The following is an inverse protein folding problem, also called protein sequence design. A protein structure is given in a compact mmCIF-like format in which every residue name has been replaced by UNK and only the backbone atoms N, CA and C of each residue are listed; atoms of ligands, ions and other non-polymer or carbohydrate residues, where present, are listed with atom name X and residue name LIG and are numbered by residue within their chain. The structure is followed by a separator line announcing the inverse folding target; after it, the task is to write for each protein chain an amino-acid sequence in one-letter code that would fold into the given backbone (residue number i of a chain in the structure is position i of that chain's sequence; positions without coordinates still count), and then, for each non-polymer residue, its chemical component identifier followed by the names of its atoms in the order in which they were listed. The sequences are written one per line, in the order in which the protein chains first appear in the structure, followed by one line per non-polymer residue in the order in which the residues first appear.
data_IF_972746569938
#
_entry.id   IF_972746569938
#
_cell.length_a   1.000
_cell.length_b   1.000
_cell.length_c   1.000
_cell.angle_alpha   90.00
_cell.angle_beta   90.00
_cell.angle_gamma   90.00
#
_symmetry.space_group_name_H-M   'P 1'
#
loop_
_entity.id
_entity.type
_entity.pdbx_description
1 polymer ?
#
# COMPACT_ATOMS: atom_id res chain seq x y z
N UNK A 1 25.97 -73.00 16.72
CA UNK A 1 25.72 -71.53 17.05
C UNK A 1 25.35 -70.53 15.65
N UNK A 2 23.98 -70.30 15.59
CA UNK A 2 23.30 -69.71 14.79
C UNK A 2 21.96 -69.13 15.66
N UNK A 3 22.29 -67.97 15.13
CA UNK A 3 21.57 -66.62 15.89
C UNK A 3 19.88 -66.28 15.46
N UNK A 4 19.02 -66.03 16.93
CA UNK A 4 17.80 -65.71 16.83
C UNK A 4 17.62 -64.36 16.24
N UNK A 5 16.68 -64.01 14.91
CA UNK A 5 16.31 -63.24 14.55
C UNK A 5 15.00 -62.48 15.45
N UNK A 6 14.89 -61.66 15.91
CA UNK A 6 13.68 -60.63 16.76
C UNK A 6 13.11 -60.54 15.64
N UNK A 7 11.77 -60.57 15.37
CA UNK A 7 11.01 -59.72 14.39
C UNK A 7 9.82 -58.69 15.15
N UNK A 8 10.68 -57.47 14.33
CA UNK A 8 10.69 -55.70 14.74
C UNK A 8 9.14 -55.77 13.99
N UNK A 9 7.93 -55.34 15.29
CA UNK A 9 6.86 -55.28 14.91
C UNK A 9 6.56 -53.69 14.60
N UNK A 10 6.43 -53.20 13.43
CA UNK A 10 6.08 -51.67 12.95
C UNK A 10 4.54 -51.31 13.60
N UNK A 11 4.47 -50.49 14.51
CA UNK A 11 3.29 -49.68 15.28
C UNK A 11 2.64 -49.44 13.72
N UNK A 12 1.73 -49.41 13.78
CA UNK A 12 0.12 -49.15 12.86
C UNK A 12 0.84 -47.45 12.67
N UNK A 13 0.05 -47.15 11.66
CA UNK A 13 0.53 -45.56 10.62
C UNK A 13 -1.11 -44.81 11.67
N UNK A 14 -0.43 -44.31 12.32
CA UNK A 14 -1.33 -42.81 12.42
C UNK A 14 -2.07 -42.35 11.80
N UNK A 15 -3.54 -42.28 11.84
CA UNK A 15 -4.83 -41.91 10.59
C UNK A 15 -4.37 -40.27 10.49
N UNK A 16 -4.44 -40.23 9.53
CA UNK A 16 -4.33 -38.40 9.19
C UNK A 16 -5.56 -38.02 9.67
N UNK A 17 -5.21 -37.21 10.93
CA UNK A 17 -6.72 -36.33 10.91
C UNK A 17 -6.95 -35.48 9.91
N UNK A 18 -7.85 -35.34 9.67
CA UNK A 18 -8.69 -34.61 8.78
C UNK A 18 -7.88 -33.18 8.61
N UNK A 19 -6.79 -32.22 8.30
CA UNK A 19 -6.59 -31.10 8.86
C UNK A 19 -8.27 -30.52 8.20
N UNK A 20 -8.73 -29.63 9.25
CA UNK A 20 -9.62 -28.84 9.57
C UNK A 20 -9.35 -28.16 7.97
N UNK A 21 -10.36 -27.58 7.06
CA UNK A 21 -9.74 -26.34 6.41
C UNK A 21 -9.64 -25.02 7.35
N UNK A 22 -8.20 -25.02 7.09
CA UNK A 22 -7.88 -23.75 7.38
C UNK A 22 -8.30 -22.40 6.93
N UNK A 23 -9.25 -21.49 7.74
CA UNK A 23 -10.10 -20.65 7.14
C UNK A 23 -9.05 -19.34 6.21
N UNK A 24 -9.03 -19.69 5.42
CA UNK A 24 -8.64 -19.23 4.19
C UNK A 24 -8.29 -17.70 4.64
N UNK A 25 -9.44 -17.00 5.07
CA UNK A 25 -8.98 -15.32 5.79
C UNK A 25 -9.86 -15.75 7.03
N UNK A 26 -9.19 -14.34 8.34
CA UNK A 26 -9.33 -14.55 9.06
C UNK A 26 -10.25 -13.66 9.43
N UNK A 27 -11.17 -13.34 10.53
CA UNK A 27 -12.49 -12.49 11.19
C UNK A 27 -11.24 -11.24 11.09
N UNK A 28 -10.25 -10.40 11.26
CA UNK A 28 -9.79 -8.87 10.78
C UNK A 28 -9.50 -9.34 9.38
N UNK A 29 -9.45 -10.16 8.43
CA UNK A 29 -9.50 -9.43 6.99
C UNK A 29 -10.76 -9.21 6.78
N UNK A 30 -11.93 -9.75 7.03
CA UNK A 30 -13.32 -9.44 7.17
C UNK A 30 -13.30 -8.04 7.61
N UNK A 31 -13.04 -7.95 8.47
CA UNK A 31 -13.13 -6.25 9.13
C UNK A 31 -12.61 -5.58 8.19
N UNK A 32 -11.44 -5.75 7.71
CA UNK A 32 -10.32 -4.88 7.20
C UNK A 32 -10.82 -4.84 5.63
N UNK A 33 -12.10 -5.41 5.49
CA UNK A 33 -12.83 -5.28 4.37
C UNK A 33 -13.66 -4.53 4.31
N UNK A 34 -14.13 -4.53 5.40
CA UNK A 34 -15.40 -3.62 5.70
C UNK A 34 -15.18 -2.10 5.81
N UNK A 35 -14.11 -1.81 6.60
CA UNK A 35 -13.39 -0.45 6.48
C UNK A 35 -12.97 0.00 5.54
N UNK A 36 -12.62 -0.79 3.94
CA UNK A 36 -11.99 -0.71 3.37
C UNK A 36 -13.40 -0.23 2.27
N UNK A 37 -14.34 -1.10 2.27
CA UNK A 37 -15.47 -0.39 1.70
C UNK A 37 -16.45 0.59 2.30
N UNK A 38 -15.76 0.78 3.31
CA UNK A 38 -16.34 2.06 4.04
C UNK A 38 -15.45 3.31 3.94
N UNK A 39 -14.43 3.14 2.95
CA UNK A 39 -13.81 4.41 2.69
C UNK A 39 -13.81 4.61 1.48
N UNK A 40 -14.70 3.84 0.65
CA UNK A 40 -15.29 3.83 -0.99
C UNK A 40 -14.33 2.95 -1.49
N UNK A 41 -12.87 2.13 -0.95
CA UNK A 41 -11.76 1.52 -1.24
C UNK A 41 -12.38 0.39 -1.73
N UNK A 42 -11.55 -0.71 -2.85
CA UNK A 42 -11.46 -1.74 -2.63
C UNK A 42 -12.85 -2.55 -3.17
N UNK A 43 -13.71 -1.93 -3.75
CA UNK A 43 -15.16 -1.73 -3.64
C UNK A 43 -15.63 -3.22 -4.39
N UNK A 44 -14.92 -3.66 -5.37
CA UNK A 44 -15.01 -5.23 -5.79
C UNK A 44 -14.36 -6.19 -5.31
N UNK A 45 -13.45 -6.08 -4.00
CA UNK A 45 -13.22 -7.16 -3.03
C UNK A 45 -14.02 -8.00 -2.72
N UNK A 46 -14.49 -9.38 -2.86
CA UNK A 46 -15.87 -9.32 -1.78
C UNK A 46 -15.18 -11.01 -1.14
N UNK A 47 -16.07 -11.54 -0.33
CA UNK A 47 -15.36 -12.27 0.41
C UNK A 47 -14.93 -13.46 -0.62
N UNK A 48 -16.01 -13.68 -1.61
CA UNK A 48 -15.02 -14.90 -2.75
C UNK A 48 -13.48 -14.55 -2.76
N UNK A 49 -13.24 -13.31 -3.72
CA UNK A 49 -12.39 -13.06 -3.86
C UNK A 49 -10.96 -12.79 -2.68
N UNK A 50 -11.23 -12.49 -1.71
CA UNK A 50 -10.70 -12.41 -0.46
C UNK A 50 -10.31 -13.69 0.04
N UNK A 51 -11.40 -15.15 -0.24
CA UNK A 51 -11.03 -16.73 -0.33
C UNK A 51 -10.05 -16.78 -0.87
N UNK A 52 -10.26 -16.45 -2.47
CA UNK A 52 -9.10 -17.19 -3.02
C UNK A 52 -7.45 -16.28 -3.03
N UNK A 53 -7.91 -15.05 -2.94
CA UNK A 53 -6.47 -14.36 -2.02
C UNK A 53 -5.95 -14.80 -0.64
N UNK A 54 -6.76 -15.47 -0.23
CA UNK A 54 -6.17 -16.28 1.15
C UNK A 54 -5.84 -17.44 1.34
N UNK A 55 -5.96 -18.00 0.01
CA UNK A 55 -5.44 -19.21 -0.60
C UNK A 55 -3.77 -19.17 -0.70
N UNK A 56 -3.10 -18.29 -1.25
CA UNK A 56 -2.19 -17.55 -1.83
C UNK A 56 -1.32 -16.87 -0.36
N UNK A 57 -1.37 -16.44 0.58
CA UNK A 57 -1.65 -15.82 1.57
C UNK A 57 -0.44 -17.07 2.73
N UNK A 58 0.72 -16.50 2.50
CA UNK A 58 1.73 -17.61 3.81
C UNK A 58 1.35 -17.04 5.02
N UNK A 59 1.80 -17.38 6.21
CA UNK A 59 1.71 -16.68 7.33
C UNK A 59 2.54 -15.91 7.86
N UNK A 60 1.65 -14.62 7.69
CA UNK A 60 2.26 -13.20 8.18
C UNK A 60 1.69 -12.41 8.90
N UNK A 61 2.62 -11.27 9.65
CA UNK A 61 2.39 -10.17 10.77
C UNK A 61 0.68 -9.79 9.87
N UNK A 62 -0.28 -9.00 11.23
CA UNK A 62 -1.44 -8.39 10.82
C UNK A 62 -0.94 -7.54 9.66
N UNK A 63 -0.25 -6.75 9.82
CA UNK A 63 0.08 -5.74 8.94
C UNK A 63 0.65 -6.14 7.39
N UNK A 64 1.64 -7.02 7.42
CA UNK A 64 2.48 -7.88 6.06
C UNK A 64 1.01 -7.90 5.24
N UNK A 65 0.26 -8.97 6.39
CA UNK A 65 -1.08 -9.65 5.31
C UNK A 65 -2.28 -8.94 4.47
N UNK A 66 -2.12 -7.51 5.59
CA UNK A 66 -3.09 -6.47 5.20
C UNK A 66 -2.46 -6.09 3.63
N UNK A 67 -1.21 -6.06 3.85
CA UNK A 67 -0.43 -5.26 2.29
C UNK A 67 -0.91 -6.18 1.62
N UNK A 68 -0.20 -7.54 1.50
CA UNK A 68 -0.56 -8.99 0.65
C UNK A 68 -1.72 -8.51 0.38
N UNK A 69 -2.80 -8.35 0.74
CA UNK A 69 -4.32 -8.16 0.37
C UNK A 69 -4.52 -7.93 -0.50
N UNK A 70 -4.21 -6.16 0.00
CA UNK A 70 -4.16 -5.18 -1.29
C UNK A 70 -3.44 -5.22 -2.67
N UNK A 71 -1.95 -6.05 -2.16
CA UNK A 71 -0.81 -5.92 -3.24
C UNK A 71 -1.53 -7.42 -4.38
N UNK A 72 -2.01 -8.16 -3.93
CA UNK A 72 -2.99 -9.30 -5.30
C UNK A 72 -4.35 -8.85 -5.57
N UNK A 73 -5.18 -7.86 -4.48
CA UNK A 73 -6.16 -7.82 -5.44
C UNK A 73 -6.05 -6.36 -6.50
N UNK A 74 -4.63 -5.38 -6.31
CA UNK A 74 -4.48 -4.20 -7.09
C UNK A 74 -4.11 -4.95 -8.13
N UNK A 75 -3.06 -6.14 -8.06
CA UNK A 75 -2.57 -6.54 -9.13
C UNK A 75 -3.23 -7.39 -10.07
N UNK A 76 -4.85 -7.56 -9.89
CA UNK A 76 -5.87 -7.78 -11.07
C UNK A 76 -5.54 -9.29 -11.53
N UNK A 77 -5.28 -10.46 -10.70
CA UNK A 77 -5.44 -11.47 -10.67
C UNK A 77 -4.33 -12.06 -12.44
N UNK A 78 -3.22 -11.37 -12.44
CA UNK A 78 -2.79 -11.65 -13.89
C UNK A 78 -3.04 -10.42 -14.86
N UNK A 79 -4.58 -10.09 -14.81
CA UNK A 79 -5.22 -8.88 -15.93
C UNK A 79 -4.61 -7.53 -15.46
N UNK A 80 -3.69 -7.01 -16.67
CA UNK A 80 -3.25 -5.64 -16.66
C UNK A 80 -4.52 -5.05 -16.78
N UNK A 81 -5.28 -4.96 -17.75
CA UNK A 81 -6.22 -4.12 -17.82
C UNK A 81 -7.37 -4.04 -16.43
N UNK A 82 -7.56 -4.90 -15.47
CA UNK A 82 -8.55 -5.01 -14.08
C UNK A 82 -7.14 -4.26 -13.41
N UNK A 83 -6.45 -4.79 -13.49
CA UNK A 83 -4.97 -3.73 -12.16
C UNK A 83 -5.23 -2.91 -12.66
N UNK A 84 -4.85 -2.41 -13.78
CA UNK A 84 -4.93 -0.33 -14.05
C UNK A 84 -6.38 0.36 -13.49
N UNK A 85 -7.19 -0.55 -14.04
CA UNK A 85 -8.69 -0.07 -13.71
C UNK A 85 -8.31 0.42 -11.92
N UNK A 86 -8.51 -0.86 -11.35
CA UNK A 86 -8.46 -0.66 -9.61
C UNK A 86 -7.63 0.15 -9.20
N UNK A 87 -6.62 0.12 -9.45
CA UNK A 87 -5.47 1.38 -8.75
C UNK A 87 -6.05 2.96 -9.63
N UNK A 88 -5.81 2.98 -10.73
CA UNK A 88 -6.56 4.13 -11.12
C UNK A 88 -7.92 4.45 -10.46
N UNK A 89 -8.72 3.90 -9.88
CA UNK A 89 -9.90 4.08 -9.29
C UNK A 89 -9.73 4.23 -7.81
N UNK A 90 -9.18 3.84 -7.22
CA UNK A 90 -8.46 3.82 -6.17
C UNK A 90 -7.17 4.74 -5.64
N UNK A 91 -6.36 5.27 -7.21
CA UNK A 91 -5.48 5.84 -6.99
C UNK A 91 -4.47 4.99 -6.44
N UNK A 92 -4.18 3.78 -6.12
CA UNK A 92 -3.48 3.29 -5.29
C UNK A 92 -1.76 3.07 -5.96
N UNK A 93 -1.33 3.44 -4.54
CA UNK A 93 0.30 3.33 -5.07
C UNK A 93 0.95 2.53 -3.86
N UNK A 94 2.08 1.82 -4.09
CA UNK A 94 2.25 1.01 -3.41
C UNK A 94 4.41 1.16 -3.82
N UNK A 95 5.19 1.62 -2.93
CA UNK A 95 6.35 1.39 -2.99
C UNK A 95 7.02 0.66 -2.11
N UNK A 96 8.23 -0.24 -2.56
CA UNK A 96 9.24 -1.59 -1.75
C UNK A 96 10.48 -1.14 -1.61
N UNK A 97 10.95 -0.74 -0.61
CA UNK A 97 11.92 -0.93 -0.20
C UNK A 97 13.36 -1.66 -0.87
N UNK A 98 12.88 -2.92 -1.62
CA UNK A 98 14.01 -3.66 -1.81
C UNK A 98 14.56 -3.18 -3.31
N UNK A 99 13.37 -2.43 -3.84
CA UNK A 99 13.96 -2.15 -5.40
C UNK A 99 13.71 -0.91 -5.53
N UNK A 100 15.30 -0.03 -5.96
CA UNK A 100 16.08 0.77 -6.37
C UNK A 100 14.83 1.74 -7.65
N UNK A 101 14.07 2.66 -7.29
CA UNK A 101 13.08 3.06 -8.00
C UNK A 101 13.80 4.86 -8.11
N UNK A 102 13.63 5.48 -9.58
CA UNK A 102 14.57 6.90 -9.42
C UNK A 102 13.14 7.91 -9.42
N UNK A 103 13.56 8.91 -8.42
CA UNK A 103 12.65 9.62 -8.15
C UNK A 103 11.80 10.32 -9.18
N UNK A 104 12.36 10.56 -10.35
CA UNK A 104 11.33 10.71 -11.66
C UNK A 104 10.66 9.53 -11.97
N UNK A 105 10.94 8.52 -11.67
CA UNK A 105 9.99 7.07 -11.99
C UNK A 105 8.82 7.06 -11.38
N UNK A 106 9.35 7.23 -9.88
CA UNK A 106 8.17 7.72 -8.73
C UNK A 106 7.03 8.26 -9.49
N UNK A 107 7.56 9.70 -9.18
CA UNK A 107 6.90 10.99 -10.28
C UNK A 107 5.54 10.42 -11.16
N UNK A 108 6.71 10.43 -12.08
CA UNK A 108 5.52 9.62 -13.61
C UNK A 108 4.76 8.41 -12.91
N UNK A 109 4.80 7.51 -12.11
CA UNK A 109 4.08 6.26 -11.48
C UNK A 109 2.67 7.40 -10.46
N UNK A 110 3.00 8.35 -10.08
CA UNK A 110 2.16 9.26 -9.33
C UNK A 110 1.20 10.24 -9.86
N UNK A 111 1.93 10.68 -11.11
CA UNK A 111 1.36 11.61 -12.21
C UNK A 111 0.50 10.80 -13.14
N UNK A 112 0.42 9.09 -13.37
CA UNK A 112 -0.16 8.61 -14.13
C UNK A 112 -1.86 8.10 -13.19
N UNK A 113 -1.27 8.14 -11.62
CA UNK A 113 -3.09 8.09 -10.96
C UNK A 113 -3.38 9.48 -10.61
N UNK A 114 -3.13 10.60 -10.58
CA UNK A 114 -4.04 11.54 -10.98
C UNK A 114 -3.73 12.26 -11.66
N UNK A 115 -4.60 11.72 -12.85
CA UNK A 115 -5.06 12.70 -14.53
C UNK A 115 -5.28 14.22 -14.64
N UNK A 116 -6.32 14.10 -13.33
CA UNK A 116 -6.77 15.68 -13.15
C UNK A 116 -6.21 16.76 -13.11
N UNK A 117 -4.48 16.41 -12.74
CA UNK A 117 -3.79 17.23 -12.03
C UNK A 117 -2.72 17.76 -13.84
N UNK A 118 -2.50 19.02 -13.99
CA UNK A 118 -1.84 19.40 -15.39
C UNK A 118 -0.40 18.37 -14.59
N UNK A 119 0.26 17.91 -15.81
CA UNK A 119 1.42 16.68 -16.18
C UNK A 119 2.21 17.29 -15.22
N UNK A 120 3.22 16.22 -13.38
CA UNK A 120 3.62 16.57 -12.88
C UNK A 120 5.18 16.01 -13.03
N UNK A 121 5.99 17.09 -12.91
CA UNK A 121 7.46 17.05 -12.83
C UNK A 121 8.68 17.39 -11.62
N UNK A 122 9.18 16.91 -11.85
CA UNK A 122 10.20 16.67 -10.71
C UNK A 122 11.03 17.91 -10.95
N UNK A 123 11.39 18.92 -10.42
CA UNK A 123 12.62 20.32 -10.71
C UNK A 123 12.96 20.59 -10.03
N UNK A 124 14.70 20.87 -10.10
CA UNK A 124 15.02 21.96 -8.82
C UNK A 124 15.02 23.64 -9.34
N UNK A 125 14.97 24.30 -8.53
CA UNK A 125 14.52 25.39 -8.55
C UNK A 125 16.07 26.29 -8.28
N UNK A 126 16.12 26.78 -9.30
CA UNK A 126 18.12 28.20 -9.19
C UNK A 126 19.03 26.96 -9.74
N UNK A 127 19.89 26.36 -9.03
CA UNK A 127 20.74 25.59 -9.49
C UNK A 127 20.76 24.02 -9.16
N UNK A 128 21.77 23.17 -9.56
CA UNK A 128 21.68 22.26 -9.33
C UNK A 128 21.79 21.59 -7.71
N UNK A 129 22.26 22.14 -6.48
CA UNK A 129 22.16 22.38 -5.12
C UNK A 129 20.95 23.15 -4.93
N UNK A 130 19.82 23.53 -5.91
CA UNK A 130 18.44 24.45 -5.49
C UNK A 130 17.15 22.93 -4.65
N UNK A 131 16.40 23.84 -4.11
CA UNK A 131 15.41 22.80 -4.05
C UNK A 131 14.78 22.25 -4.67
N UNK A 132 14.50 20.89 -4.62
CA UNK A 132 13.51 20.31 -5.03
C UNK A 132 11.59 20.83 -4.96
N UNK A 133 10.89 20.47 -6.34
CA UNK A 133 10.03 20.65 -6.02
C UNK A 133 9.18 19.82 -7.15
N UNK A 134 7.74 19.62 -6.67
CA UNK A 134 6.72 19.25 -7.79
C UNK A 134 6.05 20.28 -8.86
N UNK A 135 6.17 20.40 -10.01
CA UNK A 135 5.60 21.52 -10.38
C UNK A 135 4.63 20.69 -11.84
N UNK A 136 3.68 21.01 -11.57
CA UNK A 136 2.43 20.60 -12.45
C UNK A 136 1.48 22.35 -12.94
N UNK A 137 2.12 22.20 -14.19
CA UNK A 137 1.60 23.43 -14.96
C UNK A 137 1.97 24.81 -14.26
N UNK A 138 0.89 25.36 -13.75
CA UNK A 138 1.19 27.05 -13.28
C UNK A 138 1.51 27.11 -11.35
N UNK A 139 1.01 25.58 -10.98
CA UNK A 139 1.47 25.16 -9.45
C UNK A 139 3.03 24.57 -8.95
N UNK A 140 3.54 25.03 -8.24
CA UNK A 140 4.19 23.89 -7.88
C UNK A 140 4.15 23.79 -6.06
N UNK A 141 4.92 22.88 -5.65
CA UNK A 141 5.18 22.44 -4.16
C UNK A 141 6.57 22.02 -3.60
N UNK A 142 7.23 22.51 -2.99
CA UNK A 142 8.39 21.94 -2.22
C UNK A 142 8.05 20.64 -2.01
N UNK A 143 9.69 20.19 -2.22
CA UNK A 143 9.99 18.45 -1.52
C UNK A 143 10.49 18.62 -0.54
N UNK A 144 9.85 18.54 0.77
CA UNK A 144 10.25 18.70 1.63
C UNK A 144 10.93 17.52 2.49
N UNK A 145 12.42 17.21 2.49
CA UNK A 145 13.00 16.07 3.38
C UNK A 145 12.74 16.77 4.73
N UNK A 146 11.66 16.24 6.01
CA UNK A 146 11.34 16.59 6.97
C UNK A 146 12.80 15.76 8.10
N UNK A 147 13.28 14.31 7.35
CA UNK A 147 13.88 13.18 8.73
C UNK A 147 14.71 13.11 8.26
N UNK A 148 16.06 12.89 7.35
CA UNK A 148 17.17 12.58 6.94
C UNK A 148 18.46 13.23 7.29
N UNK A 149 18.89 13.57 8.38
CA UNK A 149 20.53 14.04 8.39
C UNK A 149 21.33 12.92 7.71
N UNK A 150 21.14 11.96 7.74
CA UNK A 150 21.33 10.52 6.79
C UNK A 150 21.21 10.01 5.02
N UNK A 151 20.39 10.71 4.21
CA UNK A 151 20.09 10.79 3.17
C UNK A 151 21.13 10.60 2.56
N UNK A 152 22.21 10.09 1.63
CA UNK A 152 23.03 10.67 0.93
C UNK A 152 22.43 11.16 -0.04
N UNK A 153 23.11 12.36 -0.45
CA UNK A 153 22.72 13.63 -1.61
C UNK A 153 22.02 13.57 -2.76
N UNK A 154 21.02 13.04 -2.55
CA UNK A 154 20.27 12.53 -3.95
C UNK A 154 19.00 11.69 -3.85
N UNK A 155 18.81 11.10 -2.47
CA UNK A 155 17.21 9.98 -2.43
C UNK A 155 16.95 11.12 -1.75
N UNK A 156 15.12 11.06 -2.48
CA UNK A 156 13.70 11.80 -1.81
C UNK A 156 13.23 10.66 -1.38
N UNK A 157 12.65 11.23 -0.06
CA UNK A 157 11.61 10.13 0.56
C UNK A 157 10.24 10.19 0.12
N UNK A 158 9.56 8.89 -0.66
CA UNK A 158 7.81 8.87 -1.22
C UNK A 158 7.51 9.62 -0.57
N UNK A 159 7.46 9.78 0.82
CA UNK A 159 6.59 10.28 1.76
C UNK A 159 6.38 11.99 1.54
N UNK A 160 8.03 12.35 0.93
CA UNK A 160 8.24 13.57 0.90
C UNK A 160 7.01 14.29 -0.06
N UNK A 161 7.45 13.05 -1.10
CA UNK A 161 6.59 12.78 -2.65
C UNK A 161 4.98 13.28 -2.84
N UNK A 162 4.64 13.01 -1.85
CA UNK A 162 3.53 12.32 -1.69
C UNK A 162 2.70 13.57 -1.17
N UNK A 163 3.29 13.90 -0.10
CA UNK A 163 3.18 15.36 0.87
C UNK A 163 3.05 16.20 -0.19
N UNK A 164 3.70 16.52 -1.07
CA UNK A 164 4.08 17.60 -2.33
C UNK A 164 2.92 17.47 -3.25
N UNK A 165 2.50 16.24 -3.84
CA UNK A 165 1.54 15.92 -4.80
C UNK A 165 0.31 16.61 -4.23
N UNK A 166 -0.25 16.29 -2.71
CA UNK A 166 -1.18 16.51 -2.05
C UNK A 166 -1.67 17.87 -1.89
N UNK A 167 -0.30 19.00 -1.95
CA UNK A 167 -0.24 20.26 -2.44
C UNK A 167 -1.06 20.35 -3.60
N UNK A 168 -0.03 20.40 -4.25
CA UNK A 168 -0.74 19.87 -5.82
C UNK A 168 -2.08 19.60 -5.91
N UNK A 169 -2.50 18.87 -5.68
CA UNK A 169 -4.37 18.65 -5.84
C UNK A 169 -5.22 19.18 -5.01
N UNK A 170 -4.28 19.94 -4.33
CA UNK A 170 -5.39 20.96 -3.64
C UNK A 170 -5.55 22.26 -3.89
N UNK A 171 -4.30 22.91 -4.81
CA UNK A 171 -4.41 23.63 -5.42
C UNK A 171 -5.17 23.63 -6.77
N UNK A 172 -5.15 22.21 -7.38
CA UNK A 172 -6.08 22.06 -8.46
C UNK A 172 -7.60 21.70 -8.16
N UNK A 173 -7.90 21.81 -6.55
CA UNK A 173 -9.25 21.61 -6.31
C UNK A 173 -9.57 20.24 -6.23
N UNK A 174 -8.70 19.21 -6.48
CA UNK A 174 -9.16 17.98 -6.18
C UNK A 174 -9.03 17.65 -4.67
N UNK A 175 -11.13 16.65 -4.68
CA UNK A 175 -11.20 16.89 -2.99
C UNK A 175 -10.45 15.58 -2.58
N UNK A 176 -9.68 14.43 -3.23
CA UNK A 176 -9.18 13.45 -2.68
C UNK A 176 -7.62 13.50 -2.06
N UNK A 177 -7.09 13.37 -1.07
CA UNK A 177 -5.75 13.08 -1.25
C UNK A 177 -5.20 11.73 -1.49
N UNK A 178 -3.63 11.43 -1.33
CA UNK A 178 -3.38 9.90 -0.88
C UNK A 178 -2.58 10.31 0.21
N UNK A 179 -3.50 9.12 1.52
CA UNK A 179 -3.25 8.73 2.41
C UNK A 179 -2.47 7.66 2.63
N UNK A 180 -1.90 7.83 3.66
CA UNK A 180 -0.61 5.87 4.16
C UNK A 180 -1.65 5.53 4.66
N UNK A 181 -1.10 3.80 4.42
CA UNK A 181 -1.74 3.10 4.85
C UNK A 181 -0.90 2.94 6.33
N UNK A 182 -1.32 1.48 7.12
CA UNK A 182 -0.30 1.14 8.22
C UNK A 182 1.10 0.15 7.18
N UNK A 183 1.84 0.76 7.33
CA UNK A 183 3.16 -0.26 6.51
C UNK A 183 3.46 -1.49 6.87
N UNK A 184 4.41 -2.12 6.12
CA UNK A 184 4.94 -3.34 7.02
C UNK A 184 6.37 -3.02 6.65
N UNK A 185 7.73 -4.21 7.02
CA UNK A 185 9.13 -3.90 7.42
C UNK A 185 10.02 -3.45 5.86
N UNK A 186 8.85 -3.43 4.80
CA UNK A 186 8.90 -3.51 3.71
C UNK A 186 8.79 -2.32 2.50
N UNK A 187 7.38 -2.42 2.63
CA UNK A 187 6.25 -1.63 1.73
C UNK A 187 5.95 -0.15 2.28
N UNK A 188 5.47 0.50 1.97
CA UNK A 188 4.14 1.87 2.59
C UNK A 188 3.90 1.80 0.89
N UNK A 189 2.39 2.24 1.75
CA UNK A 189 1.29 1.88 0.61
C UNK A 189 0.26 3.34 1.01
N UNK A 190 0.07 3.83 0.16
CA UNK A 190 -1.02 5.09 -0.52
C UNK A 190 -1.54 4.60 -1.63
N UNK A 191 -3.63 5.32 -0.94
CA UNK A 191 -4.52 5.02 -1.53
C UNK A 191 -4.95 6.61 -1.42
N UNK A 192 -6.13 7.11 -2.26
CA UNK A 192 -6.94 8.20 -2.98
C UNK A 192 -7.94 7.85 -2.03
N UNK A 193 -8.60 8.88 -1.20
CA UNK A 193 -9.69 9.01 -0.23
C UNK A 193 -10.54 10.72 -0.27
N UNK A 194 -11.28 10.76 0.34
CA UNK A 194 -12.02 11.51 0.44
C UNK A 194 -11.57 11.90 1.66
N UNK A 195 -11.81 13.46 2.83
CA UNK A 195 -11.17 13.59 4.19
C UNK A 195 -12.17 12.84 4.66
N UNK A 196 -13.50 12.02 4.46
CA UNK A 196 -14.51 11.79 5.32
C UNK A 196 -13.97 9.95 4.82
N UNK A 197 -13.60 9.39 3.87
CA UNK A 197 -13.06 8.40 3.81
C UNK A 197 -12.07 7.70 4.90
N UNK A 198 -10.82 8.63 4.71
CA UNK A 198 -9.60 8.59 5.15
C UNK A 198 -9.55 8.93 6.98
N UNK A 199 -10.57 9.27 7.16
CA UNK A 199 -11.26 9.35 8.67
C UNK A 199 -11.77 8.26 9.16
N UNK A 200 -12.68 7.38 8.32
CA UNK A 200 -12.68 6.26 8.07
C UNK A 200 -11.56 5.31 8.51
N UNK A 201 -11.29 5.26 7.82
CA UNK A 201 -9.39 5.00 7.70
C UNK A 201 -8.60 4.65 8.99
N UNK A 202 -8.51 6.41 9.64
CA UNK A 202 -7.90 6.31 10.64
C UNK A 202 -8.76 5.61 11.92
N UNK A 203 -9.69 5.85 11.73
CA UNK A 203 -10.65 5.02 12.85
C UNK A 203 -10.62 3.42 12.76
N UNK A 204 -10.68 3.04 11.92
CA UNK A 204 -10.10 1.80 11.97
C UNK A 204 -8.96 1.37 12.45
N UNK A 205 -7.81 2.09 12.32
CA UNK A 205 -6.74 1.80 12.40
C UNK A 205 -5.80 1.10 11.23
N UNK A 206 -6.62 1.90 9.87
CA UNK A 206 -5.89 1.22 8.80
C UNK A 206 -4.53 2.12 7.93
N UNK A 207 -4.57 2.90 8.83
CA UNK A 207 -3.53 4.29 8.62
C UNK A 207 -2.52 4.00 9.89
N UNK A 208 -1.42 4.83 9.63
CA UNK A 208 -0.19 4.86 10.09
C UNK A 208 -0.58 5.98 11.05
N UNK A 209 -0.63 7.13 10.68
CA UNK A 209 -1.11 8.18 11.29
C UNK A 209 -1.83 8.41 12.67
N UNK A 210 -0.87 9.25 13.60
CA UNK A 210 -1.68 8.65 15.21
C UNK A 210 -2.80 9.78 15.01
N UNK A 211 -3.50 10.79 14.26
CA UNK A 211 -4.65 11.47 14.76
C UNK A 211 -5.18 11.93 13.73
N UNK A 212 -6.39 12.66 14.04
CA UNK A 212 -7.20 13.94 12.50
C UNK A 212 -6.11 14.95 12.82
N UNK A 213 -5.74 15.28 13.42
CA UNK A 213 -4.41 16.51 13.04
C UNK A 213 -3.62 16.39 11.85
N UNK A 214 -2.73 15.20 12.52
CA UNK A 214 -1.62 14.59 11.37
C UNK A 214 -1.96 14.06 10.25
N UNK A 215 -3.32 13.64 10.14
CA UNK A 215 -3.93 13.28 8.72
C UNK A 215 -4.27 14.46 8.09
N UNK A 216 -5.03 15.43 8.17
CA UNK A 216 -5.24 16.90 7.91
C UNK A 216 -3.88 17.60 7.39
N UNK A 217 -2.97 17.47 8.48
CA UNK A 217 -1.44 18.01 8.13
C UNK A 217 -0.49 17.16 7.04
N UNK A 218 -0.87 15.95 7.07
CA UNK A 218 -0.15 14.80 6.03
C UNK A 218 -1.07 15.26 4.78
N UNK A 219 -2.19 15.38 4.72
CA UNK A 219 -3.08 15.25 3.27
C UNK A 219 -3.19 16.87 3.11
N UNK A 220 -2.86 17.75 3.46
CA UNK A 220 -3.15 19.21 3.27
C UNK A 220 -4.53 19.25 2.96
N UNK A 221 -5.22 19.17 3.56
CA UNK A 221 -6.79 19.30 3.74
C UNK A 221 -7.19 20.53 5.13
#
# INVERSE_FOLDING_TARGET
MTASLKESVRPPAGEPHPQAPSAAHSKRDEEFLRLLHAADLATELDTEQLLAIGADLGDSGVDSRRMDILELYYRGNDDTSVALRRRSSDRFFMHNAYFTVDAHQLVASLASLNPEVAPVELQRIGSDDGPLVLRAGEHFSAVADEDDELSEQGTVAVRALIRALNVLLAKSGVAERLVPLVPDESRELYVGVTQAAAMTLLQGGCTELSGPAALREFAGW
#
